data_IF_839723416549
#
_entry.id   IF_839723416549
#
_cell.length_a   1.000
_cell.length_b   1.000
_cell.length_c   1.000
_cell.angle_alpha   90.00
_cell.angle_beta   90.00
_cell.angle_gamma   90.00
#
_symmetry.space_group_name_H-M   'P 1'
#
loop_
_entity.id
_entity.type
_entity.pdbx_description
1 polymer ?
#
# COMPACT_ATOMS: atom_id res chain seq x y z
N UNK A 1 -9.59 4.22 -5.45
CA UNK A 1 -8.03 4.90 -5.22
C UNK A 1 -7.37 3.49 -4.22
N UNK A 2 -6.37 2.53 -4.77
CA UNK A 2 -6.25 1.47 -4.11
C UNK A 2 -5.79 1.68 -2.26
N UNK A 3 -4.95 2.30 -2.06
CA UNK A 3 -4.40 2.66 -1.05
C UNK A 3 -5.91 3.52 -0.16
N UNK A 4 -6.05 4.24 -0.21
CA UNK A 4 -7.32 4.66 1.04
C UNK A 4 -8.50 3.40 0.99
N UNK A 5 -8.89 2.93 -0.71
CA UNK A 5 -9.84 1.93 -0.43
C UNK A 5 -9.78 0.92 0.53
N UNK A 6 -8.32 0.67 0.60
CA UNK A 6 -7.93 -0.93 1.29
C UNK A 6 -8.34 -0.48 3.20
N UNK A 7 -7.48 0.67 3.21
CA UNK A 7 -8.29 1.21 5.07
C UNK A 7 -10.05 1.41 4.85
N UNK A 8 -10.60 1.97 4.11
CA UNK A 8 -12.05 1.73 4.12
C UNK A 8 -12.74 0.81 3.84
N UNK A 9 -12.48 -0.24 3.37
CA UNK A 9 -13.18 -1.87 3.43
C UNK A 9 -12.54 -2.48 4.98
N UNK A 10 -11.56 -2.35 4.99
CA UNK A 10 -10.87 -2.67 6.40
C UNK A 10 -11.83 -2.15 7.87
N UNK A 11 -12.62 -0.31 7.96
CA UNK A 11 -13.36 -0.34 8.72
C UNK A 11 -14.94 -0.47 8.54
N UNK A 12 -15.47 -0.75 7.32
CA UNK A 12 -16.66 -1.97 6.62
C UNK A 12 -16.26 -3.25 7.51
N UNK A 13 -15.03 -3.79 7.11
CA UNK A 13 -15.34 -5.35 7.65
C UNK A 13 -15.34 -5.13 9.61
N UNK A 14 -14.53 -4.10 10.08
CA UNK A 14 -14.72 -4.19 11.57
C UNK A 14 -16.12 -3.72 11.99
N UNK A 15 -16.57 -2.77 11.06
CA UNK A 15 -18.27 -2.07 11.83
C UNK A 15 -19.02 -3.19 11.43
N UNK A 16 -18.65 -3.53 10.40
CA UNK A 16 -20.20 -5.23 10.06
C UNK A 16 -19.67 -6.24 10.91
N UNK A 17 -18.50 -6.56 11.75
CA UNK A 17 -18.11 -7.58 12.49
C UNK A 17 -18.62 -6.65 14.73
N UNK A 18 -18.71 -5.55 14.70
CA UNK A 18 -19.27 -4.57 15.73
C UNK A 18 -20.84 -4.82 15.80
N UNK A 19 -21.75 -5.15 14.45
CA UNK A 19 -22.68 -5.05 14.69
C UNK A 19 -23.35 -4.06 13.48
N UNK A 20 -22.45 -3.29 12.63
CA UNK A 20 -23.35 -2.58 11.87
C UNK A 20 -22.59 -1.21 12.74
N UNK A 21 -23.91 0.38 11.24
CA UNK A 21 -23.62 1.72 11.89
C UNK A 21 -24.17 2.34 13.21
N UNK A 22 -25.20 1.32 13.56
CA UNK A 22 -24.66 1.63 14.87
C UNK A 22 -24.39 1.12 16.23
N UNK A 23 -23.46 0.74 15.81
CA UNK A 23 -22.52 0.08 17.15
C UNK A 23 -21.06 1.03 16.63
N UNK A 24 -20.71 1.05 15.37
CA UNK A 24 -19.75 1.97 14.92
C UNK A 24 -20.41 3.06 13.81
N UNK A 25 -20.39 4.23 13.72
CA UNK A 25 -20.14 5.60 12.97
C UNK A 25 -18.86 5.89 12.35
N UNK A 26 -19.14 5.74 10.27
CA UNK A 26 -18.06 5.87 9.93
C UNK A 26 -17.97 7.50 9.38
N UNK A 27 -17.05 8.38 9.25
CA UNK A 27 -17.19 9.26 8.33
C UNK A 27 -15.60 9.49 7.65
N UNK A 28 -15.88 9.72 6.27
CA UNK A 28 -14.40 10.27 5.89
C UNK A 28 -14.63 11.24 4.99
N UNK A 29 -13.24 11.79 4.77
CA UNK A 29 -13.41 13.15 3.64
C UNK A 29 -12.19 12.40 2.27
N UNK A 30 -12.71 12.94 1.15
CA UNK A 30 -12.04 12.06 -0.27
C UNK A 30 -11.17 13.23 -0.66
N UNK A 31 -9.88 13.23 -1.39
CA UNK A 31 -9.18 13.79 -1.93
C UNK A 31 -8.20 15.16 -1.21
N UNK A 32 -7.83 14.30 0.03
CA UNK A 32 -7.25 15.75 0.92
C UNK A 32 -6.19 15.72 0.67
N UNK A 33 -5.38 16.17 -0.91
CA UNK A 33 -4.46 15.59 -0.91
C UNK A 33 -3.33 17.23 -0.81
N UNK A 34 -3.75 18.14 -0.35
CA UNK A 34 -3.51 19.22 0.45
C UNK A 34 -3.37 19.58 1.97
N UNK A 35 -2.29 19.23 2.69
CA UNK A 35 -2.18 18.92 3.92
C UNK A 35 -2.71 19.96 4.39
N UNK A 36 -3.01 21.50 4.62
CA UNK A 36 -3.91 22.45 4.94
C UNK A 36 -5.18 21.92 5.08
N UNK A 37 -6.33 21.52 3.95
CA UNK A 37 -7.40 21.01 3.77
C UNK A 37 -7.28 19.79 4.98
N UNK A 38 -6.28 18.82 5.44
CA UNK A 38 -6.57 17.50 5.60
C UNK A 38 -6.23 18.03 6.94
N UNK A 39 -5.63 19.16 7.47
CA UNK A 39 -5.48 19.56 9.18
C UNK A 39 -6.67 19.54 9.46
N UNK A 40 -7.30 20.63 8.76
CA UNK A 40 -8.67 21.10 8.83
C UNK A 40 -9.67 19.71 8.93
N UNK A 41 -9.57 18.82 8.10
CA UNK A 41 -10.83 17.70 8.82
C UNK A 41 -10.29 16.58 9.94
N UNK A 42 -8.91 16.59 10.26
CA UNK A 42 -8.87 16.09 10.98
C UNK A 42 -9.24 16.57 12.42
N UNK A 43 -8.87 17.86 13.03
CA UNK A 43 -9.33 18.75 13.26
C UNK A 43 -10.86 18.56 14.05
N UNK A 44 -11.50 19.23 12.53
CA UNK A 44 -12.92 18.94 12.63
C UNK A 44 -13.82 17.64 13.09
N UNK A 45 -12.76 16.56 12.93
CA UNK A 45 -13.42 15.27 13.32
C UNK A 45 -13.17 15.18 15.08
N UNK A 46 -12.27 15.41 15.49
CA UNK A 46 -12.06 15.08 16.44
C UNK A 46 -12.84 16.53 17.29
N UNK A 47 -12.83 18.09 16.49
CA UNK A 47 -13.96 18.38 17.46
C UNK A 47 -15.50 18.06 17.52
N UNK A 48 -15.69 17.27 16.42
CA UNK A 48 -17.39 16.80 16.37
C UNK A 48 -17.33 15.59 17.55
N UNK A 49 -16.37 14.84 18.26
CA UNK A 49 -16.38 13.86 19.38
C UNK A 49 -16.05 12.68 18.83
N UNK A 50 -15.53 12.18 17.67
CA UNK A 50 -15.09 11.09 16.91
C UNK A 50 -14.25 10.49 18.12
N UNK A 51 -14.18 9.00 18.43
CA UNK A 51 -13.05 8.80 19.64
C UNK A 51 -11.92 7.99 18.51
N UNK A 52 -11.52 7.98 17.39
CA UNK A 52 -10.92 7.79 16.89
C UNK A 52 -10.62 8.47 15.63
N UNK A 53 -9.44 9.42 14.97
CA UNK A 53 -9.90 10.01 13.88
C UNK A 53 -7.81 9.24 13.20
N UNK A 54 -8.16 8.72 11.38
CA UNK A 54 -7.25 8.31 11.03
C UNK A 54 -6.78 9.19 10.44
N UNK A 55 -5.67 9.68 9.93
CA UNK A 55 -5.39 10.62 9.27
C UNK A 55 -4.42 9.38 8.24
N UNK A 56 -4.56 8.90 6.84
CA UNK A 56 -4.50 8.00 6.20
C UNK A 56 -3.48 8.66 5.06
N UNK A 57 -2.17 9.24 5.60
CA UNK A 57 -0.96 9.23 4.24
C UNK A 57 -0.16 9.86 5.11
N UNK A 58 1.15 9.69 4.74
CA UNK A 58 2.60 9.95 5.61
C UNK A 58 2.58 11.66 5.41
N UNK A 59 2.08 12.21 4.51
CA UNK A 59 2.00 13.59 4.40
C UNK A 59 1.40 14.27 5.57
N UNK A 60 0.80 13.68 6.11
CA UNK A 60 -0.32 14.29 7.53
C UNK A 60 0.47 14.36 9.31
N UNK A 61 1.76 13.83 9.08
CA UNK A 61 2.61 13.79 10.83
C UNK A 61 2.36 14.74 11.24
N UNK A 62 2.75 16.07 10.21
CA UNK A 62 2.49 17.02 11.11
C UNK A 62 1.83 17.75 11.67
N UNK A 63 0.87 17.94 11.01
CA UNK A 63 -0.58 18.11 11.52
C UNK A 63 -1.35 17.14 12.39
N UNK A 64 -1.03 15.79 12.52
CA UNK A 64 -1.77 15.43 13.49
C UNK A 64 -0.63 15.24 14.94
N UNK A 65 1.09 15.51 14.44
CA UNK A 65 1.31 16.22 15.63
C UNK A 65 1.08 17.58 16.20
N UNK A 66 0.14 18.53 15.54
CA UNK A 66 0.03 19.84 16.06
C UNK A 66 -1.35 19.80 17.07
N UNK A 67 -2.20 18.68 16.51
CA UNK A 67 -3.69 18.82 16.48
C UNK A 67 -3.58 17.81 17.78
N UNK A 68 -2.95 16.76 17.70
CA UNK A 68 -3.73 15.71 18.70
C UNK A 68 -3.53 16.35 20.48
N UNK A 69 -2.75 16.93 20.89
CA UNK A 69 -2.69 17.55 22.36
C UNK A 69 -3.93 18.56 22.55
N UNK A 70 -4.13 19.11 21.51
CA UNK A 70 -5.72 19.64 21.78
C UNK A 70 -6.67 19.37 22.14
N UNK A 71 -7.14 17.32 21.85
CA UNK A 71 -8.01 16.72 22.34
C UNK A 71 -7.40 15.38 23.02
N UNK A 72 -6.63 15.22 23.89
CA UNK A 72 -5.96 14.52 24.95
C UNK A 72 -7.32 13.02 25.02
N UNK A 73 -8.58 13.05 24.96
CA UNK A 73 -9.02 12.22 24.96
C UNK A 73 -9.64 11.53 23.18
N UNK A 74 -9.17 11.85 22.64
CA UNK A 74 -9.13 11.37 21.10
C UNK A 74 -7.98 10.67 20.57
N UNK A 75 -8.01 9.40 20.35
CA UNK A 75 -7.24 8.27 19.38
C UNK A 75 -7.30 9.03 18.22
N UNK A 76 -5.46 9.12 18.23
CA UNK A 76 -5.28 9.59 16.09
C UNK A 76 -4.55 8.37 15.92
N UNK A 77 -4.70 7.59 14.84
CA UNK A 77 -3.87 6.99 13.84
C UNK A 77 -3.09 7.71 12.51
N UNK A 78 -2.19 7.60 12.84
CA UNK A 78 -1.62 8.00 11.63
C UNK A 78 -0.70 7.27 10.37
N UNK A 79 -0.11 6.92 9.41
CA UNK A 79 0.21 6.22 8.31
C UNK A 79 0.30 6.82 6.87
N UNK A 80 1.36 6.49 5.89
CA UNK A 80 2.36 5.55 6.55
C UNK A 80 3.70 5.87 7.13
N UNK A 81 3.90 5.86 8.66
CA UNK A 81 5.01 5.74 9.35
C UNK A 81 4.92 5.05 10.30
N UNK A 82 6.29 5.36 11.07
CA UNK A 82 6.62 4.54 12.57
C UNK A 82 6.63 5.65 14.17
N UNK A 83 6.23 6.99 13.64
CA UNK A 83 6.55 7.76 14.41
C UNK A 83 5.28 8.39 15.51
N UNK A 84 5.42 7.99 16.85
CA UNK A 84 4.40 8.32 17.51
C UNK A 84 4.26 9.35 18.33
N UNK A 85 5.75 10.33 18.20
CA UNK A 85 5.91 11.67 18.11
C UNK A 85 5.73 11.70 19.71
N UNK A 86 5.85 10.47 20.52
CA UNK A 86 6.08 10.32 21.93
C UNK A 86 5.12 11.10 22.48
N UNK A 87 3.97 10.78 21.89
CA UNK A 87 2.51 11.33 22.27
C UNK A 87 1.38 9.78 22.60
N UNK A 88 0.89 9.92 23.91
CA UNK A 88 0.31 9.33 24.31
C UNK A 88 -1.33 8.57 23.91
N UNK A 89 -1.78 9.87 22.99
CA UNK A 89 -3.02 9.41 22.01
C UNK A 89 -2.68 9.15 20.50
N UNK A 90 -1.43 9.10 20.09
CA UNK A 90 -1.19 8.98 18.81
C UNK A 90 -0.50 7.72 18.51
N UNK A 91 -1.46 6.51 18.05
CA UNK A 91 -0.85 5.79 16.89
C UNK A 91 0.18 6.04 15.04
N UNK A 92 0.98 5.12 15.11
CA UNK A 92 0.99 4.96 13.89
C UNK A 92 1.48 3.78 13.13
N UNK A 93 1.16 3.91 12.11
CA UNK A 93 1.22 2.63 11.37
C UNK A 93 1.80 2.56 9.99
N UNK A 94 2.18 1.73 9.61
CA UNK A 94 2.97 1.34 8.09
C UNK A 94 2.52 -0.04 7.46
N UNK A 95 3.07 -0.31 6.81
CA UNK A 95 3.31 -1.51 5.74
C UNK A 95 4.34 -1.75 5.29
N UNK A 96 5.00 -3.28 5.43
CA UNK A 96 6.88 -3.48 5.41
C UNK A 96 6.01 -3.75 4.15
N UNK A 97 5.87 -2.39 2.81
CA UNK A 97 5.71 -2.83 1.49
C UNK A 97 6.88 -3.76 0.51
N UNK A 98 8.08 -3.49 1.10
CA UNK A 98 9.44 -4.21 1.04
C UNK A 98 9.02 -5.40 0.56
N UNK A 99 8.29 -6.09 1.48
CA UNK A 99 8.09 -7.62 1.41
C UNK A 99 7.28 -8.23 0.21
N UNK A 100 6.20 -7.97 -0.35
CA UNK A 100 5.54 -7.85 -1.06
C UNK A 100 6.09 -7.37 -2.83
N UNK A 101 6.72 -6.41 -2.53
CA UNK A 101 7.29 -5.86 -3.60
C UNK A 101 8.56 -7.05 -3.68
N UNK A 102 9.49 -7.22 -3.04
CA UNK A 102 10.41 -8.55 -3.29
C UNK A 102 9.62 -9.66 -4.17
N UNK A 103 8.75 -10.28 -3.79
CA UNK A 103 8.15 -11.29 -4.17
C UNK A 103 7.19 -10.98 -5.35
N UNK A 104 6.88 -9.55 -5.49
CA UNK A 104 6.26 -9.61 -6.72
C UNK A 104 7.48 -8.99 -8.04
N UNK A 105 9.07 -8.88 -7.40
CA UNK A 105 9.91 -8.76 -8.26
C UNK A 105 10.45 -10.21 -8.56
N UNK A 106 10.66 -10.75 -7.92
CA UNK A 106 10.82 -12.41 -8.19
C UNK A 106 9.85 -13.02 -9.51
N UNK A 107 8.83 -12.70 -9.33
CA UNK A 107 7.67 -13.47 -10.28
C UNK A 107 7.82 -12.78 -11.18
N UNK A 108 8.14 -10.89 -11.40
CA UNK A 108 8.45 -10.60 -13.07
C UNK A 108 9.57 -10.76 -13.44
N UNK A 109 11.19 -10.77 -12.67
CA UNK A 109 12.16 -11.78 -13.41
C UNK A 109 11.99 -12.46 -13.73
N UNK A 110 11.16 -14.16 -13.54
CA UNK A 110 11.07 -15.09 -14.21
C UNK A 110 10.09 -15.16 -15.30
N UNK A 111 9.08 -13.80 -15.32
CA UNK A 111 8.04 -14.06 -16.33
C UNK A 111 8.61 -13.01 -17.57
N UNK A 112 9.47 -11.70 -17.18
CA UNK A 112 10.07 -11.22 -18.55
C UNK A 112 10.61 -11.83 -19.37
N UNK A 113 10.62 -11.42 -20.53
CA UNK A 113 11.09 -11.77 -21.93
C UNK A 113 12.31 -10.92 -22.42
N UNK A 114 11.65 -9.65 -22.58
CA UNK A 114 12.70 -8.61 -23.31
C UNK A 114 13.96 -8.13 -21.42
N UNK A 115 13.53 -8.77 -20.69
CA UNK A 115 14.43 -7.99 -19.32
C UNK A 115 14.85 -6.35 -19.10
N UNK A 116 13.34 -6.18 -19.54
CA UNK A 116 13.33 -4.73 -19.30
C UNK A 116 11.80 -4.50 -18.59
N UNK A 117 11.66 -3.58 -17.36
CA UNK A 117 10.72 -3.58 -16.18
C UNK A 117 10.82 -2.14 -16.13
N UNK A 118 9.60 -1.50 -16.60
CA UNK A 118 9.06 -0.44 -16.16
C UNK A 118 8.59 -0.12 -14.56
N UNK A 119 8.78 0.53 -14.01
CA UNK A 119 8.47 1.09 -12.72
C UNK A 119 8.12 2.42 -12.19
N UNK A 120 6.66 3.01 -12.00
CA UNK A 120 6.33 3.74 -11.69
C UNK A 120 5.75 4.37 -10.48
N UNK A 121 6.74 5.23 -9.76
CA UNK A 121 5.90 6.00 -8.21
C UNK A 121 5.35 7.49 -8.31
N UNK A 122 5.01 7.36 -7.34
CA UNK A 122 4.21 9.29 -7.04
C UNK A 122 5.39 9.64 -6.75
N UNK A 123 5.94 9.92 -5.10
CA UNK A 123 7.23 10.41 -5.14
C UNK A 123 7.90 9.23 -4.22
N UNK A 124 9.27 9.32 -4.04
CA UNK A 124 10.08 8.66 -3.28
C UNK A 124 10.15 8.55 -1.98
N UNK A 125 8.64 8.39 -1.12
CA UNK A 125 8.88 8.29 0.47
C UNK A 125 7.93 7.27 1.02
N UNK A 126 7.55 6.74 1.55
CA UNK A 126 6.77 5.65 2.19
C UNK A 126 6.74 4.41 1.93
N UNK A 127 5.42 3.72 1.78
CA UNK A 127 5.15 2.32 1.67
C UNK A 127 5.63 2.19 -0.10
N UNK A 128 5.34 3.74 -1.20
CA UNK A 128 5.60 3.55 -2.17
C UNK A 128 6.84 3.15 -2.41
N UNK A 129 8.09 3.76 -1.46
CA UNK A 129 9.37 3.39 -1.52
C UNK A 129 9.95 2.22 -1.14
N UNK A 130 9.12 1.78 -0.24
CA UNK A 130 9.66 0.34 0.31
C UNK A 130 9.30 -0.68 -0.76
N UNK A 131 7.97 -0.96 -1.19
CA UNK A 131 7.38 -1.60 -2.05
C UNK A 131 8.73 -1.34 -3.75
N UNK A 132 8.83 -0.32 -4.09
CA UNK A 132 9.77 -0.35 -4.93
C UNK A 132 11.28 -0.92 -5.03
N UNK A 133 11.54 -0.50 -3.59
CA UNK A 133 12.73 -1.36 -3.42
C UNK A 133 13.10 -2.51 -2.80
N UNK A 134 12.05 -3.14 -2.42
CA UNK A 134 12.01 -4.57 -2.13
C UNK A 134 11.42 -5.62 -3.84
N UNK A 135 11.07 -4.79 -4.41
CA UNK A 135 10.71 -4.97 -5.76
C UNK A 135 12.50 -5.43 -6.25
N UNK A 136 12.61 -4.45 -6.98
CA UNK A 136 14.17 -4.42 -7.15
C UNK A 136 15.17 -5.31 -6.49
N UNK A 137 15.20 -5.35 -5.27
CA UNK A 137 15.61 -6.64 -4.54
C UNK A 137 15.16 -7.85 -5.05
N UNK A 138 14.09 -8.06 -5.38
CA UNK A 138 13.37 -9.68 -5.61
C UNK A 138 14.17 -9.89 -6.89
N UNK A 139 13.89 -8.75 -7.84
CA UNK A 139 14.47 -8.72 -9.33
C UNK A 139 15.92 -9.12 -9.40
N UNK A 140 16.33 -9.05 -8.60
CA UNK A 140 17.93 -8.66 -8.72
C UNK A 140 18.05 -10.10 -8.04
N UNK A 141 17.36 -10.62 -7.12
CA UNK A 141 17.83 -11.87 -6.68
C UNK A 141 17.81 -13.11 -7.55
N UNK A 142 16.82 -13.01 -8.98
CA UNK A 142 16.56 -13.72 -9.57
C UNK A 142 17.63 -13.84 -10.91
N UNK A 143 17.82 -12.51 -11.33
CA UNK A 143 18.78 -12.31 -12.26
C UNK A 143 18.51 -10.97 -11.98
N UNK A 144 20.34 -10.67 -11.69
CA UNK A 144 20.59 -9.07 -11.88
C UNK A 144 20.54 -8.37 -13.12
N UNK A 145 20.81 -9.21 -14.14
CA UNK A 145 21.23 -8.50 -15.46
C UNK A 145 20.05 -7.68 -16.17
N UNK A 146 18.33 -8.24 -15.36
CA UNK A 146 17.19 -7.57 -15.90
C UNK A 146 17.52 -5.80 -15.89
N UNK A 147 17.31 -5.00 -16.12
CA UNK A 147 16.95 -3.16 -16.39
C UNK A 147 15.58 -3.41 -15.57
N UNK A 148 15.85 -2.28 -14.71
CA UNK A 148 14.67 -1.90 -13.86
C UNK A 148 14.57 -0.83 -13.42
N UNK A 149 13.77 0.31 -14.79
CA UNK A 149 13.95 1.84 -15.04
C UNK A 149 12.60 2.38 -14.04
N UNK A 150 13.12 3.22 -13.18
CA UNK A 150 11.95 3.75 -12.17
C UNK A 150 12.35 4.99 -12.94
N UNK A 151 10.22 5.63 -12.43
CA UNK A 151 9.85 6.91 -12.93
C UNK A 151 9.09 7.53 -11.79
N UNK A 152 9.50 8.35 -11.09
CA UNK A 152 8.82 8.70 -9.91
C UNK A 152 7.83 10.25 -10.63
N UNK A 153 6.76 10.27 -10.49
CA UNK A 153 5.80 11.45 -11.77
C UNK A 153 5.95 12.77 -10.22
N UNK A 154 6.25 12.58 -9.28
CA UNK A 154 6.20 13.97 -7.91
C UNK A 154 4.54 14.11 -7.64
N UNK A 155 3.58 13.56 -8.14
CA UNK A 155 2.10 13.22 -7.92
C UNK A 155 1.82 12.16 -7.45
N UNK A 156 0.90 12.58 -5.93
CA UNK A 156 0.43 10.71 -5.61
C UNK A 156 -0.84 11.07 -6.26
N UNK A 157 -1.65 11.23 -7.36
CA UNK A 157 -2.89 11.46 -7.89
C UNK A 157 -3.06 11.60 -9.19
N UNK A 158 -2.12 12.09 -9.94
CA UNK A 158 -1.76 12.70 -11.33
C UNK A 158 -1.87 11.21 -12.50
N UNK A 159 -2.95 10.70 -12.79
CA UNK A 159 -3.35 9.72 -13.94
C UNK A 159 -2.61 9.57 -15.08
N UNK A 160 -2.70 11.31 -15.26
CA UNK A 160 -1.91 11.48 -16.95
C UNK A 160 -0.63 11.49 -17.17
N UNK A 161 0.10 11.93 -15.64
CA UNK A 161 1.66 11.52 -15.22
C UNK A 161 1.73 10.05 -15.10
N UNK A 162 1.13 9.14 -14.54
CA UNK A 162 1.61 7.81 -14.57
C UNK A 162 1.26 7.02 -15.83
N UNK A 163 0.44 7.21 -16.77
CA UNK A 163 -0.05 6.82 -18.18
C UNK A 163 1.03 7.26 -18.66
N UNK A 164 1.60 8.57 -18.81
CA UNK A 164 2.49 8.96 -19.36
C UNK A 164 4.18 8.07 -19.06
N UNK A 165 4.22 8.01 -18.19
CA UNK A 165 5.28 7.29 -17.64
C UNK A 165 5.33 6.06 -17.72
N UNK A 166 4.03 5.38 -17.78
CA UNK A 166 3.97 3.86 -18.41
C UNK A 166 4.18 3.62 -19.54
N UNK A 167 3.84 4.72 -20.59
CA UNK A 167 4.02 4.80 -21.80
C UNK A 167 5.20 4.70 -22.44
N UNK A 168 6.22 5.42 -21.54
CA UNK A 168 7.57 6.24 -21.56
C UNK A 168 8.36 4.47 -21.16
N UNK A 169 8.23 3.56 -20.46
CA UNK A 169 8.67 2.51 -20.19
C UNK A 169 8.66 1.30 -21.16
N UNK A 170 7.65 1.19 -21.87
CA UNK A 170 6.80 0.86 -23.14
C UNK A 170 7.47 0.50 -24.05
N UNK A 171 7.88 1.65 -24.44
CA UNK A 171 8.55 2.54 -25.47
C UNK A 171 9.57 2.02 -25.42
N UNK A 172 10.39 2.33 -24.39
CA UNK A 172 11.96 2.03 -23.69
C UNK A 172 11.80 0.01 -23.90
N UNK A 173 10.84 -0.37 -24.34
CA UNK A 173 10.97 -2.33 -24.47
C UNK A 173 10.41 -2.48 -23.22
N UNK A 174 9.72 -2.34 -22.49
CA UNK A 174 9.63 -2.60 -20.73
C UNK A 174 8.17 -4.15 -21.21
N UNK A 175 8.30 -4.99 -21.11
CA UNK A 175 7.25 -6.28 -20.72
C UNK A 175 6.61 -6.50 -19.60
N UNK A 176 6.75 -6.22 -18.72
CA UNK A 176 6.44 -5.96 -17.56
C UNK A 176 6.09 -4.47 -16.89
N UNK A 177 5.60 -4.38 -16.05
CA UNK A 177 5.04 -3.01 -15.28
C UNK A 177 4.95 -3.04 -13.78
N UNK A 178 4.91 -2.34 -12.88
CA UNK A 178 4.37 -2.23 -11.06
C UNK A 178 4.55 -0.70 -11.27
N UNK A 179 3.99 -0.61 -9.93
CA UNK A 179 4.27 0.61 -9.16
C UNK A 179 3.16 0.93 -8.07
N UNK A 180 3.43 1.80 -7.65
CA UNK A 180 2.76 2.16 -6.30
C UNK A 180 1.99 3.61 -6.63
N UNK A 181 0.90 3.90 -6.70
CA UNK A 181 0.10 5.04 -6.26
C UNK A 181 -1.32 5.14 -5.87
N UNK A 182 -1.87 6.32 -5.80
CA UNK A 182 -3.28 6.42 -6.03
C UNK A 182 -3.61 6.43 -7.68
N UNK A 183 -3.08 6.77 -7.89
CA UNK A 183 -3.62 6.94 -9.63
C UNK A 183 -2.42 5.75 -10.54
N UNK A 184 -2.06 4.60 -10.42
CA UNK A 184 -2.00 3.43 -11.01
C UNK A 184 -2.88 3.15 -12.24
N UNK A 185 -4.37 3.32 -12.34
CA UNK A 185 -5.11 2.97 -12.86
C UNK A 185 -4.59 3.85 -14.28
N UNK A 186 -3.63 4.89 -14.28
CA UNK A 186 -3.20 5.12 -15.30
C UNK A 186 -1.82 4.28 -16.30
N UNK A 187 -1.35 3.52 -15.38
CA UNK A 187 -0.19 2.71 -15.34
C UNK A 187 -0.90 1.60 -16.37
N UNK A 188 -1.77 1.24 -15.77
CA UNK A 188 -2.64 -0.40 -15.95
C UNK A 188 -3.29 0.36 -17.39
N UNK A 189 -3.81 1.09 -17.33
CA UNK A 189 -4.81 1.62 -18.57
C UNK A 189 -3.78 1.46 -20.12
N UNK A 190 -2.02 1.99 -19.43
CA UNK A 190 -1.05 1.90 -20.72
C UNK A 190 -0.91 0.60 -21.35
N UNK A 191 -0.88 -0.39 -20.11
CA UNK A 191 -0.29 -1.72 -20.40
C UNK A 191 -1.61 -2.34 -21.31
N UNK A 192 -3.02 -2.14 -20.86
CA UNK A 192 -4.27 -2.71 -21.58
C UNK A 192 -4.21 -2.04 -22.83
N UNK A 193 -3.90 -0.80 -23.02
CA UNK A 193 -3.76 -0.56 -24.62
C UNK A 193 -2.70 -1.03 -25.36
N UNK A 194 -1.52 -1.31 -24.85
CA UNK A 194 -0.39 -2.23 -25.66
C UNK A 194 -1.05 -3.64 -25.88
N UNK A 195 -1.89 -4.33 -24.70
CA UNK A 195 -2.55 -5.93 -24.97
C UNK A 195 -1.19 -7.10 -24.46
N UNK A 196 -0.17 -6.58 -24.02
CA UNK A 196 0.88 -7.50 -23.89
C UNK A 196 1.72 -7.41 -22.09
N UNK A 197 1.69 -6.28 -21.50
CA UNK A 197 2.71 -5.64 -20.60
C UNK A 197 2.36 -6.09 -19.29
N UNK A 198 2.47 -7.16 -19.02
CA UNK A 198 2.33 -7.17 -17.98
C UNK A 198 1.86 -6.33 -16.65
N UNK A 199 1.22 -6.75 -15.53
CA UNK A 199 0.92 -5.67 -14.53
C UNK A 199 1.46 -6.23 -13.11
N UNK A 200 1.81 -5.50 -12.04
CA UNK A 200 1.93 -6.10 -10.99
C UNK A 200 1.63 -5.38 -9.87
N UNK A 201 0.74 -5.50 -9.31
CA UNK A 201 -0.21 -4.25 -8.36
C UNK A 201 0.34 -4.53 -6.70
N UNK A 202 0.26 -3.44 -6.11
CA UNK A 202 0.17 -2.78 -4.73
C UNK A 202 -1.16 -2.23 -3.74
N UNK A 203 -0.94 -2.56 -2.33
CA UNK A 203 -1.97 -1.86 -1.68
C UNK A 203 -3.50 -2.40 -1.80
N UNK A 204 -3.79 -3.15 -3.06
CA UNK A 204 -5.44 -3.69 -3.09
C UNK A 204 -5.06 -4.84 -4.32
N UNK A 205 -5.57 -6.40 -4.57
CA UNK A 205 -5.68 -6.93 -5.51
C UNK A 205 -6.49 -5.92 -6.97
N UNK A 206 -5.65 -6.07 -7.65
CA UNK A 206 -5.89 -5.12 -8.90
C UNK A 206 -6.01 -6.28 -10.12
N UNK A 207 -6.51 -7.39 -9.95
CA UNK A 207 -6.88 -8.60 -11.10
C UNK A 207 -8.40 -7.74 -11.75
N UNK A 208 -9.45 -7.49 -11.23
CA UNK A 208 -10.38 -7.16 -12.00
C UNK A 208 -9.98 -5.61 -12.45
N UNK A 209 -9.36 -5.09 -12.41
CA UNK A 209 -8.82 -3.76 -13.50
C UNK A 209 -8.37 -4.21 -14.86
N UNK A 210 -7.50 -5.36 -14.47
CA UNK A 210 -7.35 -5.84 -16.44
C UNK A 210 -6.46 -7.55 -15.82
N UNK A 211 -7.63 -8.12 -16.15
CA UNK A 211 -7.67 -9.69 -15.30
C UNK A 211 -6.90 -10.36 -16.59
N UNK A 212 -6.40 -10.13 -17.26
CA UNK A 212 -5.75 -10.64 -18.90
C UNK A 212 -4.02 -10.65 -18.37
N UNK A 213 -4.01 -9.21 -17.84
CA UNK A 213 -2.71 -8.49 -17.36
C UNK A 213 -1.96 -8.68 -16.54
N UNK A 214 -2.50 -8.42 -15.28
CA UNK A 214 -2.52 -8.26 -13.55
C UNK A 214 -1.99 -9.98 -13.19
N UNK A 215 -1.16 -10.14 -12.89
CA UNK A 215 -0.07 -11.24 -12.53
C UNK A 215 -0.57 -11.46 -10.93
N UNK A 216 0.06 -10.76 -10.25
CA UNK A 216 -0.24 -10.56 -8.52
C UNK A 216 -0.26 -9.38 -8.64
N UNK A 217 -1.10 -8.94 -7.04
CA UNK A 217 -0.90 -7.96 -6.32
C UNK A 217 -0.83 -8.27 -4.76
N UNK A 218 0.33 -6.98 -4.94
CA UNK A 218 0.46 -7.24 -2.61
C UNK A 218 -0.95 -6.53 -2.36
N UNK A 219 -1.50 -6.91 -1.65
CA UNK A 219 -2.80 -6.46 -0.75
C UNK A 219 -2.54 -6.32 0.86
N UNK A 220 -3.17 -4.84 1.20
CA UNK A 220 -3.53 -4.58 2.35
C UNK A 220 -4.65 -5.14 3.19
N UNK A 221 -4.45 -5.70 4.69
CA UNK A 221 -5.31 -5.83 5.24
C UNK A 221 -4.82 -5.19 6.58
N UNK A 222 -5.57 -3.71 6.64
CA UNK A 222 -5.95 -2.89 7.79
C UNK A 222 -6.89 -3.50 9.11
N UNK A 223 -7.55 -4.43 9.28
CA UNK A 223 -8.78 -4.95 9.22
C UNK A 223 -7.95 -5.35 11.18
N UNK A 224 -7.33 -6.25 11.36
CA UNK A 224 -6.58 -6.19 12.37
C UNK A 224 -6.02 -5.27 13.45
N UNK A 225 -5.19 -4.50 12.57
CA UNK A 225 -4.58 -3.11 13.65
C UNK A 225 -6.08 -2.34 13.78
N UNK A 226 -6.76 -1.78 13.03
CA UNK A 226 -8.06 -1.23 13.29
C UNK A 226 -8.84 -1.89 14.50
N UNK A 227 -9.13 -3.14 14.25
CA UNK A 227 -9.71 -4.07 15.69
C UNK A 227 -8.81 -3.99 16.67
N UNK A 228 -7.68 -3.66 16.95
CA UNK A 228 -6.85 -3.41 17.93
C UNK A 228 -6.65 -2.46 18.63
N UNK A 229 -6.75 -1.19 17.85
CA UNK A 229 -6.41 0.56 17.97
C UNK A 229 -8.02 0.90 19.19
N UNK A 230 -9.39 0.12 18.26
CA UNK A 230 -10.36 0.34 18.73
C UNK A 230 -10.26 -0.46 20.65
N UNK A 231 -10.05 -2.00 20.07
CA UNK A 231 -9.49 -2.21 21.62
C UNK A 231 -8.81 -1.97 22.98
N UNK A 232 -7.49 -0.90 22.35
CA UNK A 232 -6.77 -0.34 23.30
C UNK A 232 -7.74 0.80 23.57
N UNK A 233 -7.92 1.68 22.59
CA UNK A 233 -9.00 2.91 23.11
C UNK A 233 -10.01 2.62 24.15
N UNK A 234 -10.58 1.69 24.07
CA UNK A 234 -11.93 1.12 24.70
C UNK A 234 -11.64 0.87 25.98
N UNK A 235 -10.12 0.24 26.20
CA UNK A 235 -9.06 0.39 27.28
C UNK A 235 -8.44 0.88 28.16
N UNK A 236 -8.64 2.19 27.64
CA UNK A 236 -8.58 3.30 28.22
C UNK A 236 -6.63 3.72 27.59
N UNK A 237 -6.44 2.63 26.64
CA UNK A 237 -5.21 3.30 25.70
C UNK A 237 -5.03 3.63 24.30
N UNK A 238 -4.92 4.95 24.72
CA UNK A 238 -5.28 6.19 23.33
C UNK A 238 -3.85 6.09 22.21
N UNK A 239 -2.72 5.56 22.15
CA UNK A 239 -1.59 5.64 21.64
C UNK A 239 -0.23 5.27 22.22
N UNK A 240 0.57 5.61 21.62
CA UNK A 240 2.18 5.74 22.09
C UNK A 240 2.55 3.96 21.48
N UNK A 241 1.94 3.34 20.37
CA UNK A 241 2.30 2.21 19.71
C UNK A 241 2.33 2.18 18.03
N UNK A 242 3.31 1.98 17.35
CA UNK A 242 3.63 1.81 15.94
C UNK A 242 2.67 0.18 15.74
N UNK A 243 1.92 -0.22 14.65
CA UNK A 243 1.58 -0.99 14.17
C UNK A 243 2.69 -1.12 12.51
N UNK A 244 2.81 -2.30 12.51
CA UNK A 244 3.49 -2.50 11.26
C UNK A 244 2.74 -3.96 10.17
N UNK A 245 2.14 -3.73 9.05
CA UNK A 245 1.32 -4.92 8.43
C UNK A 245 2.85 -5.55 7.60
N UNK A 246 2.44 -6.97 7.75
CA UNK A 246 3.84 -7.71 7.06
C UNK A 246 3.26 -9.23 6.64
N UNK A 247 3.60 -9.81 6.01
CA UNK A 247 3.11 -11.12 5.31
C UNK A 247 3.12 -12.29 6.85
N UNK A 248 4.16 -12.11 7.61
CA UNK A 248 3.57 -12.58 9.09
C UNK A 248 3.15 -12.61 10.44
N UNK A 249 1.90 -11.69 10.12
CA UNK A 249 1.40 -11.41 10.83
C UNK A 249 -0.45 -11.21 9.78
N UNK A 250 -0.40 -11.40 8.59
CA UNK A 250 -1.37 -11.68 7.92
C UNK A 250 -1.93 -10.08 7.31
N UNK A 251 -1.09 -8.93 7.77
CA UNK A 251 -1.46 -7.68 7.14
C UNK A 251 -1.07 -7.16 6.08
N UNK A 252 -0.22 -8.45 5.31
CA UNK A 252 -0.09 -8.40 4.25
C UNK A 252 -0.22 -9.24 3.31
N UNK A 253 -1.07 -9.24 2.36
CA UNK A 253 -1.14 -10.91 1.62
C UNK A 253 -0.85 -10.64 -0.27
N UNK A 254 -0.22 -11.75 -0.53
CA UNK A 254 -0.49 -11.56 -2.37
C UNK A 254 -1.59 -12.77 -2.91
N UNK A 255 -2.07 -11.40 -3.38
CA UNK A 255 -3.35 -11.85 -4.13
C UNK A 255 -2.72 -12.51 -5.91
N UNK A 256 -2.79 -14.03 -5.86
CA UNK A 256 -2.47 -14.27 -7.56
C UNK A 256 -3.86 -14.25 -7.61
N UNK A 257 -3.38 -13.57 -9.35
CA UNK A 257 -4.92 -13.34 -10.11
C UNK A 257 -5.10 -14.88 -10.53
N UNK A 258 -6.65 -15.32 -10.52
CA UNK A 258 -6.63 -16.75 -10.77
C UNK A 258 -7.32 -16.91 -12.46
N UNK A 259 -7.28 -15.68 -12.85
CA UNK A 259 -7.72 -15.17 -14.48
C UNK A 259 -6.22 -15.10 -15.39
N UNK A 260 -5.11 -15.25 -14.77
CA UNK A 260 -3.91 -15.27 -15.53
C UNK A 260 -3.33 -16.56 -15.15
N UNK A 261 -3.26 -17.70 -16.39
CA UNK A 261 -2.57 -18.66 -16.22
C UNK A 261 -0.87 -18.80 -15.85
N UNK A 262 -0.73 -18.21 -14.45
CA UNK A 262 0.57 -18.35 -14.11
C UNK A 262 1.54 -19.61 -14.12
N UNK A 263 2.63 -19.17 -14.67
CA UNK A 263 3.36 -21.09 -15.02
C UNK A 263 3.36 -21.76 -13.34
N UNK A 264 3.25 -22.89 -13.39
CA UNK A 264 3.62 -23.34 -11.92
C UNK A 264 4.87 -23.49 -11.14
N UNK A 265 6.14 -22.91 -12.36
CA UNK A 265 7.51 -22.92 -11.19
C UNK A 265 7.40 -21.68 -11.01
N UNK A 266 6.88 -20.72 -11.58
CA UNK A 266 6.72 -19.26 -11.39
C UNK A 266 5.98 -19.41 -9.89
N UNK A 267 4.72 -19.59 -9.91
CA UNK A 267 3.73 -19.49 -9.17
C UNK A 267 4.53 -20.34 -7.63
N UNK A 268 5.00 -21.30 -7.66
CA UNK A 268 5.74 -21.92 -6.63
C UNK A 268 7.40 -21.18 -5.85
N UNK A 269 7.90 -20.32 -6.94
CA UNK A 269 8.46 -19.40 -6.30
C UNK A 269 8.58 -18.41 -5.26
N UNK A 270 7.09 -17.56 -6.25
CA UNK A 270 6.44 -16.72 -5.63
C UNK A 270 5.95 -17.63 -4.24
N UNK A 271 5.65 -18.67 -3.41
CA UNK A 271 4.85 -19.52 -2.74
C UNK A 271 6.02 -20.01 -1.76
N UNK A 272 7.18 -20.32 -2.11
CA UNK A 272 8.11 -20.23 -1.91
C UNK A 272 9.03 -18.66 -1.09
N UNK A 273 8.90 -17.75 -1.83
CA UNK A 273 9.62 -16.25 -1.59
C UNK A 273 8.88 -15.93 0.11
N UNK A 274 7.50 -16.18 -0.26
CA UNK A 274 6.36 -15.83 0.81
C UNK A 274 7.12 -16.67 2.41
N UNK A 275 6.98 -18.14 2.15
CA UNK A 275 7.09 -18.87 3.15
C UNK A 275 8.70 -18.50 3.69
N UNK A 276 9.86 -18.30 2.84
CA UNK A 276 10.70 -18.15 3.51
C UNK A 276 11.07 -16.66 4.21
N UNK A 277 10.27 -15.71 3.98
CA UNK A 277 10.02 -13.98 4.45
C UNK A 277 9.19 -14.52 5.87
N UNK A 278 8.40 -14.91 5.73
CA UNK A 278 7.31 -15.07 6.87
C UNK A 278 8.33 -16.08 8.16
N UNK A 279 9.75 -17.19 7.77
CA UNK A 279 10.31 -17.84 8.79
C UNK A 279 11.35 -16.91 8.91
N UNK A 280 11.69 -15.65 7.88
CA UNK A 280 12.95 -14.93 8.17
C UNK A 280 13.86 -15.74 7.41
N UNK A 281 13.99 -16.47 6.68
CA UNK A 281 15.01 -16.98 5.84
C UNK A 281 15.46 -15.84 5.03
N UNK A 282 14.72 -15.03 4.44
CA UNK A 282 14.90 -13.75 3.76
C UNK A 282 14.55 -12.58 4.36
N UNK A 283 15.17 -11.78 4.36
CA UNK A 283 15.50 -10.11 4.94
C UNK A 283 15.41 -9.09 3.56
N UNK A 284 14.48 -8.51 3.52
CA UNK A 284 13.64 -7.53 2.83
C UNK A 284 14.04 -6.64 3.45
N UNK A 285 15.03 -5.24 2.90
CA UNK A 285 15.56 -4.36 3.30
C UNK A 285 14.63 -3.08 2.76
N UNK A 286 14.14 -2.41 3.52
CA UNK A 286 13.04 -1.49 3.03
C UNK A 286 13.86 -0.28 2.36
#
# INVERSE_FOLDING_TARGET
MAFSQSMYDALLAVQTEMGGEAAMEIKYSENMFKVPDAAAAIRDYASQGFDLVIAHGSQYGSSVQEIAPDFPEVTFAWGTDVNTFGMANVYAYTAAAEEGGYINGVLAAMLTKSKIIGVTGPVEVGDAKTYIDGFVQGVAAVDPTITVSKTWTGSFSDVALMTEAAKTHIAAGADILTGSSQSVVGSIGAAKENGKVLWFGTQQDQAALAPELVVASQAYDWTGMVKEIIAQHNGGTLGGKTYILQLKNDGLKIAFNSAYALPADVLAAGEKAIEDIKAGTITVTP
#
